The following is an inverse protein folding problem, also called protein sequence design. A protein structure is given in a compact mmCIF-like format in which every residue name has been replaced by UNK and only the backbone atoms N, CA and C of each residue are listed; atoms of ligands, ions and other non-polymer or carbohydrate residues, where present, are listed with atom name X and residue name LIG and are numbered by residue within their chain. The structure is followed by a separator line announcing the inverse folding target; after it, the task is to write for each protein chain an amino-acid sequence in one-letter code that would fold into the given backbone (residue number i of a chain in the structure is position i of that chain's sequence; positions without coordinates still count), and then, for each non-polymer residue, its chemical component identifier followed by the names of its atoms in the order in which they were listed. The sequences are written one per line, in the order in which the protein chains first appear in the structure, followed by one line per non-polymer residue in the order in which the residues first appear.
data_IF_993187762535
#
_entry.id   IF_993187762535
#
_cell.length_a   1.000
_cell.length_b   1.000
_cell.length_c   1.000
_cell.angle_alpha   90.00
_cell.angle_beta   90.00
_cell.angle_gamma   90.00
#
_symmetry.space_group_name_H-M   'P 1'
#
loop_
_entity.id
_entity.type
_entity.pdbx_description
1 polymer ?
#
# COMPACT_ATOMS: atom_id res chain seq x y z
N UNK A 1 18.80 -13.26 -13.58
CA UNK A 1 18.00 -13.97 -13.97
C UNK A 1 16.73 -14.06 -13.30
N UNK A 2 15.50 -14.01 -13.67
CA UNK A 2 14.16 -14.71 -13.05
C UNK A 2 14.16 -15.39 -13.03
N UNK A 3 13.88 -16.11 -12.03
CA UNK A 3 13.80 -17.88 -11.48
C UNK A 3 11.92 -18.24 -12.16
N UNK A 4 12.23 -19.47 -12.25
CA UNK A 4 10.57 -20.05 -12.45
C UNK A 4 9.67 -19.62 -11.74
N UNK A 5 10.14 -20.03 -10.46
CA UNK A 5 8.68 -19.88 -9.59
C UNK A 5 8.23 -18.86 -9.36
N UNK A 6 9.33 -17.33 -9.70
CA UNK A 6 9.21 -15.74 -9.58
C UNK A 6 8.14 -15.98 -10.74
N UNK A 7 8.53 -16.07 -12.21
CA UNK A 7 7.84 -15.85 -13.60
C UNK A 7 6.14 -17.18 -13.28
N UNK A 8 6.27 -18.25 -12.27
CA UNK A 8 4.75 -18.61 -12.25
C UNK A 8 4.27 -17.70 -11.54
N UNK A 9 4.85 -17.20 -10.65
CA UNK A 9 3.92 -16.33 -9.74
C UNK A 9 3.12 -15.17 -10.19
N UNK A 10 4.21 -14.40 -11.44
CA UNK A 10 3.75 -13.47 -11.60
C UNK A 10 3.05 -12.89 -13.02
N UNK A 11 2.58 -14.49 -13.17
CA UNK A 11 1.89 -14.99 -14.52
C UNK A 11 0.09 -15.66 -13.64
N UNK A 12 0.64 -15.91 -12.33
CA UNK A 12 -0.88 -16.15 -11.50
C UNK A 12 -1.17 -14.55 -10.79
N UNK A 13 -0.65 -13.67 -10.29
CA UNK A 13 -0.93 -12.54 -10.39
C UNK A 13 -1.36 -11.70 -11.22
N UNK A 14 -0.87 -11.91 -12.63
CA UNK A 14 -1.73 -11.16 -13.88
C UNK A 14 -2.94 -11.90 -14.11
N UNK A 15 -3.33 -13.18 -13.63
CA UNK A 15 -4.79 -13.64 -13.75
C UNK A 15 -6.11 -12.64 -12.76
N UNK A 16 -4.90 -12.90 -11.41
CA UNK A 16 -6.03 -12.42 -10.11
C UNK A 16 -6.16 -10.82 -10.50
N UNK A 17 -5.20 -10.15 -11.03
CA UNK A 17 -5.38 -8.49 -10.94
C UNK A 17 -6.35 -8.29 -12.18
N UNK A 18 -6.73 -9.10 -12.70
CA UNK A 18 -8.11 -8.94 -13.94
C UNK A 18 -9.26 -9.36 -13.33
N UNK A 19 -9.50 -9.92 -11.91
CA UNK A 19 -10.56 -10.50 -11.34
C UNK A 19 -10.86 -9.59 -10.10
N UNK A 20 -9.38 -9.39 -9.20
CA UNK A 20 -9.69 -8.42 -7.80
C UNK A 20 -8.54 -7.45 -8.57
N UNK A 21 -8.92 -6.28 -9.20
CA UNK A 21 -7.50 -5.20 -9.33
C UNK A 21 -7.35 -4.47 -7.86
N UNK A 22 -8.36 -4.29 -7.06
CA UNK A 22 -7.87 -3.92 -5.96
C UNK A 22 -7.03 -4.24 -4.98
N UNK A 23 -6.48 -5.10 -5.48
CA UNK A 23 -5.85 -6.16 -4.34
C UNK A 23 -3.86 -6.17 -5.06
N UNK A 24 -3.92 -5.21 -6.31
CA UNK A 24 -2.63 -5.15 -6.99
C UNK A 24 -2.31 -3.52 -7.23
N UNK A 25 -3.32 -2.57 -7.04
CA UNK A 25 -3.38 -1.41 -6.37
C UNK A 25 -2.69 -0.20 -5.81
N UNK A 26 -2.10 0.54 -6.40
CA UNK A 26 -1.68 1.72 -5.50
C UNK A 26 -2.71 2.93 -4.35
N UNK A 27 -4.05 2.44 -4.79
CA UNK A 27 -5.38 3.10 -4.39
C UNK A 27 -5.33 4.52 -5.23
N UNK A 28 -4.81 4.90 -5.70
CA UNK A 28 -5.51 6.48 -6.52
C UNK A 28 -5.87 6.35 -7.97
N UNK A 29 -7.37 6.13 -7.37
CA UNK A 29 -8.28 5.66 -8.66
C UNK A 29 -8.39 7.09 -9.48
N UNK A 30 -8.16 7.95 -9.53
CA UNK A 30 -8.31 8.89 -10.62
C UNK A 30 -7.39 8.87 -11.65
N UNK A 31 -5.84 8.06 -11.26
CA UNK A 31 -5.03 8.00 -12.36
C UNK A 31 -5.41 6.52 -12.31
N UNK A 32 -6.59 5.98 -12.38
CA UNK A 32 -6.77 4.66 -12.99
C UNK A 32 -7.18 4.64 -14.32
N UNK A 33 -6.75 3.73 -14.61
CA UNK A 33 -7.38 3.51 -16.52
C UNK A 33 -9.42 2.83 -16.28
N UNK A 34 -10.09 3.35 -16.99
CA UNK A 34 -11.45 3.41 -16.94
C UNK A 34 -11.69 1.73 -17.04
N UNK A 35 -10.85 1.40 -18.07
CA UNK A 35 -11.18 -0.42 -17.84
C UNK A 35 -10.78 -0.98 -16.70
N UNK A 36 -10.07 -0.71 -15.44
CA UNK A 36 -9.51 -1.43 -14.29
C UNK A 36 -10.40 -0.59 -13.88
N UNK A 37 -10.88 0.30 -13.60
CA UNK A 37 -12.41 0.96 -12.68
C UNK A 37 -13.43 0.41 -12.75
N UNK A 38 -14.27 0.11 -14.38
CA UNK A 38 -15.53 -0.81 -14.23
C UNK A 38 -15.32 -2.11 -13.99
N UNK A 39 -14.60 -2.87 -13.50
CA UNK A 39 -14.20 -4.29 -12.61
C UNK A 39 -13.58 -3.95 -11.45
N UNK A 40 -13.37 -3.20 -10.94
CA UNK A 40 -12.82 -2.71 -9.15
C UNK A 40 -13.91 -2.77 -8.07
N UNK A 41 -14.04 -3.68 -7.63
CA UNK A 41 -15.81 -3.71 -6.93
C UNK A 41 -15.65 -2.55 -6.07
N UNK A 42 -14.34 -2.34 -5.07
CA UNK A 42 -13.73 -1.22 -3.91
C UNK A 42 -14.36 0.00 -4.94
N UNK A 43 -13.96 0.34 -5.82
CA UNK A 43 -14.02 1.31 -6.49
C UNK A 43 -15.64 1.73 -6.95
N UNK A 44 -16.23 0.90 -7.39
CA UNK A 44 -16.94 1.00 -7.85
C UNK A 44 -18.39 1.13 -6.33
N UNK A 45 -17.73 0.61 -5.11
CA UNK A 45 -18.77 0.67 -3.96
C UNK A 45 -18.30 1.97 -3.21
N UNK A 46 -17.24 2.63 -2.80
CA UNK A 46 -16.82 3.88 -2.81
C UNK A 46 -17.23 5.02 -3.67
N UNK A 47 -17.50 4.69 -4.98
CA UNK A 47 -18.82 5.81 -6.04
C UNK A 47 -19.83 5.81 -5.64
N UNK A 48 -20.55 4.44 -5.24
CA UNK A 48 -21.99 4.24 -5.20
C UNK A 48 -21.91 5.25 -3.94
N UNK A 49 -21.24 5.47 -2.95
CA UNK A 49 -21.49 5.88 -1.52
C UNK A 49 -21.36 7.59 -2.16
N UNK A 50 -20.25 7.69 -2.30
CA UNK A 50 -20.19 9.17 -2.66
C UNK A 50 -21.59 9.49 -3.67
N UNK A 51 -21.63 9.04 -4.90
CA UNK A 51 -22.98 9.63 -5.45
C UNK A 51 -24.10 9.45 -4.29
N UNK A 52 -24.22 8.58 -3.45
CA UNK A 52 -25.49 8.64 -2.22
C UNK A 52 -25.53 9.47 -1.44
N UNK A 53 -24.34 9.90 -0.75
CA UNK A 53 -24.05 11.40 0.11
C UNK A 53 -24.67 12.40 -0.99
N UNK A 54 -23.99 12.24 -1.89
CA UNK A 54 -24.36 13.54 -3.25
C UNK A 54 -25.80 14.18 -3.40
N UNK A 55 -26.17 12.66 -3.84
CA UNK A 55 -27.89 12.73 -3.45
C UNK A 55 -28.78 13.09 -2.63
N UNK A 56 -28.09 12.77 -1.12
CA UNK A 56 -28.55 13.79 -0.03
C UNK A 56 -28.33 14.79 0.40
N UNK A 57 -27.70 15.70 -0.22
CA UNK A 57 -27.21 16.99 -0.60
C UNK A 57 -26.39 16.93 1.17
N UNK A 58 -25.53 15.33 0.91
CA UNK A 58 -24.31 15.23 2.24
C UNK A 58 -22.54 15.16 1.46
N UNK A 59 -22.30 16.38 1.86
CA UNK A 59 -20.28 16.36 2.10
C UNK A 59 -20.02 14.89 1.86
N UNK A 60 -19.29 14.28 0.34
CA UNK A 60 -18.90 12.90 0.98
C UNK A 60 -17.71 12.72 2.02
N UNK A 61 -16.31 13.83 1.89
CA UNK A 61 -14.78 13.71 2.66
C UNK A 61 -15.60 14.18 4.03
N UNK A 62 -16.67 14.87 4.97
CA UNK A 62 -17.41 15.26 5.80
C UNK A 62 -16.85 13.88 6.91
N UNK A 63 -16.12 14.06 8.04
CA UNK A 63 -15.95 13.39 9.22
C UNK A 63 -16.78 12.60 9.64
N UNK A 64 -17.90 12.87 10.26
CA UNK A 64 -19.28 12.42 10.62
C UNK A 64 -19.80 10.90 9.79
N UNK A 65 -20.01 11.64 8.77
CA UNK A 65 -20.42 11.27 7.22
C UNK A 65 -19.25 9.74 7.28
N UNK A 66 -18.08 10.32 7.40
CA UNK A 66 -17.14 8.94 6.98
C UNK A 66 -17.26 8.01 8.16
N UNK A 67 -17.26 8.49 9.19
CA UNK A 67 -17.37 7.44 10.31
C UNK A 67 -18.35 6.71 11.08
N UNK A 68 -19.49 7.45 9.96
CA UNK A 68 -21.08 6.86 10.16
C UNK A 68 -20.67 5.77 9.25
N UNK A 69 -20.51 5.67 7.78
CA UNK A 69 -20.23 4.67 6.79
C UNK A 69 -19.17 4.03 7.07
N UNK A 70 -17.87 3.72 7.98
CA UNK A 70 -16.98 3.19 8.35
C UNK A 70 -17.96 2.12 9.71
N UNK A 71 -18.50 2.75 10.37
CA UNK A 71 -19.97 2.18 11.39
C UNK A 71 -20.41 0.81 10.88
N UNK A 72 -21.32 1.33 9.61
CA UNK A 72 -22.28 0.59 9.07
C UNK A 72 -21.76 -0.66 8.38
N UNK A 73 -20.43 -0.20 7.70
CA UNK A 73 -19.49 -1.44 7.05
C UNK A 73 -19.11 -2.61 8.11
N UNK A 74 -19.17 -1.95 9.28
CA UNK A 74 -19.00 -2.96 10.54
C UNK A 74 -20.02 -3.38 11.26
N UNK A 75 -20.93 -2.74 10.58
CA UNK A 75 -22.20 -3.49 11.53
C UNK A 75 -23.07 -5.04 10.51
N UNK A 76 -22.78 -6.08 11.81
CA UNK A 76 -23.62 -7.30 11.35
C UNK A 76 -21.94 -8.12 10.95
N UNK A 77 -20.88 -7.72 10.96
CA UNK A 77 -19.56 -8.02 10.60
C UNK A 77 -18.82 -9.23 11.62
N UNK A 78 -19.66 -9.29 13.17
CA UNK A 78 -19.52 -10.26 13.83
C UNK A 78 -20.25 -10.96 14.02
N UNK A 79 -22.04 -10.77 13.34
CA UNK A 79 -23.13 -11.83 12.84
C UNK A 79 -22.56 -13.09 11.64
N UNK A 80 -22.05 -12.13 10.92
CA UNK A 80 -21.61 -12.86 9.28
C UNK A 80 -20.35 -13.42 9.75
N UNK A 81 -19.20 -13.18 10.95
CA UNK A 81 -18.11 -13.89 11.01
C UNK A 81 -18.32 -15.19 11.86
N UNK A 82 -19.32 -15.15 12.99
CA UNK A 82 -20.09 -15.89 13.87
C UNK A 82 -20.51 -16.90 12.68
N UNK A 83 -21.44 -16.88 11.92
CA UNK A 83 -21.97 -17.83 10.28
C UNK A 83 -20.93 -18.15 10.06
N UNK A 84 -19.88 -17.87 9.63
CA UNK A 84 -18.70 -18.42 8.66
C UNK A 84 -18.25 -19.46 9.43
N UNK A 85 -17.69 -19.00 10.41
CA UNK A 85 -17.12 -19.80 11.28
C UNK A 85 -17.55 -21.08 11.69
N UNK A 86 -19.02 -20.99 12.31
CA UNK A 86 -19.84 -22.07 12.04
C UNK A 86 -20.31 -23.25 10.51
N UNK A 87 -20.18 -22.29 9.56
CA UNK A 87 -20.74 -22.62 7.93
C UNK A 87 -19.49 -23.66 7.60
N UNK A 88 -18.45 -22.78 8.24
CA UNK A 88 -17.04 -23.91 7.94
C UNK A 88 -16.37 -24.73 8.89
N UNK A 89 -17.19 -25.28 9.92
CA UNK A 89 -16.77 -25.68 11.11
C UNK A 89 -15.44 -25.11 12.30
N UNK A 90 -15.38 -24.14 11.95
CA UNK A 90 -13.92 -23.39 12.30
C UNK A 90 -13.86 -23.70 13.92
N UNK A 91 -12.81 -24.05 14.57
CA UNK A 91 -12.85 -23.86 15.84
C UNK A 91 -11.80 -22.78 15.99
N UNK A 92 -12.64 -22.04 16.56
CA UNK A 92 -11.93 -20.58 17.68
C UNK A 92 -11.72 -20.68 18.75
N UNK A 93 -10.62 -21.63 19.10
CA UNK A 93 -9.73 -21.98 20.31
C UNK A 93 -9.05 -20.98 20.31
N UNK A 94 -8.91 -20.73 21.85
CA UNK A 94 -7.80 -19.26 22.53
C UNK A 94 -6.47 -19.65 21.49
N UNK A 95 -5.97 -18.96 21.26
CA UNK A 95 -4.42 -18.95 20.48
C UNK A 95 -3.44 -19.34 21.35
N UNK A 96 -3.15 -20.43 21.19
CA UNK A 96 -1.83 -21.25 22.08
C UNK A 96 -0.96 -20.71 21.86
N UNK A 97 -0.05 -21.04 23.15
CA UNK A 97 0.98 -19.77 23.51
C UNK A 97 1.94 -19.76 21.97
N UNK A 98 2.35 -21.36 21.47
CA UNK A 98 2.93 -21.46 20.43
C UNK A 98 2.77 -20.49 19.25
N UNK A 99 1.05 -19.97 18.66
CA UNK A 99 0.22 -19.04 17.67
C UNK A 99 1.29 -17.64 18.02
N UNK A 100 0.63 -17.29 19.75
CA UNK A 100 0.61 -16.50 19.96
C UNK A 100 2.20 -16.01 19.95
N UNK A 101 3.13 -16.60 20.18
CA UNK A 101 4.75 -16.39 20.05
C UNK A 101 4.97 -16.12 18.44
N UNK A 102 4.30 -17.13 17.41
CA UNK A 102 4.69 -16.73 16.30
C UNK A 102 4.29 -15.75 15.45
N UNK A 103 3.16 -14.95 16.08
CA UNK A 103 2.77 -13.44 15.67
C UNK A 103 3.78 -12.63 16.42
N UNK A 104 4.05 -12.60 17.37
CA UNK A 104 5.22 -11.86 17.84
C UNK A 104 6.47 -11.88 17.05
N UNK A 105 6.90 -13.13 16.85
CA UNK A 105 8.45 -13.31 16.06
C UNK A 105 8.31 -12.70 14.75
N UNK A 106 6.96 -12.88 14.47
CA UNK A 106 6.55 -12.22 12.82
C UNK A 106 7.12 -10.57 13.02
N UNK A 107 5.86 -10.29 13.57
CA UNK A 107 6.32 -8.61 13.77
C UNK A 107 7.47 -8.13 14.35
N UNK A 108 8.12 -9.35 14.98
CA UNK A 108 9.47 -8.23 15.64
C UNK A 108 10.88 -8.47 13.89
N UNK A 109 10.19 -9.87 13.24
CA UNK A 109 11.08 -9.69 12.06
C UNK A 109 10.86 -8.36 11.76
N UNK A 110 9.35 -8.37 11.11
CA UNK A 110 8.64 -7.12 10.31
C UNK A 110 9.67 -5.65 10.77
N UNK A 111 9.39 -5.60 11.73
CA UNK A 111 9.96 -4.25 12.73
C UNK A 111 11.42 -3.96 12.52
N UNK A 112 12.00 -5.38 12.54
CA UNK A 112 13.64 -5.31 12.72
C UNK A 112 13.97 -5.49 11.03
N UNK A 113 13.12 -5.79 10.34
CA UNK A 113 13.77 -5.74 8.80
C UNK A 113 14.73 -4.65 8.23
N UNK A 114 15.72 -4.43 7.94
CA UNK A 114 16.62 -3.75 7.18
C UNK A 114 15.90 -2.84 6.16
N UNK A 115 14.75 -3.42 5.28
CA UNK A 115 14.17 -2.23 4.49
C UNK A 115 12.79 -2.13 5.00
N UNK A 116 11.98 -2.37 5.59
CA UNK A 116 11.12 -1.49 6.62
C UNK A 116 11.63 -0.07 7.25
N UNK A 117 12.69 -0.13 7.78
CA UNK A 117 13.89 0.35 8.64
C UNK A 117 13.78 1.40 7.54
N UNK A 118 14.53 1.34 6.13
CA UNK A 118 15.23 2.43 5.00
C UNK A 118 13.68 2.66 4.95
N UNK A 119 12.36 2.25 4.59
CA UNK A 119 11.22 2.71 4.04
C UNK A 119 10.87 3.53 5.06
N UNK A 120 10.76 3.37 6.61
CA UNK A 120 10.33 4.19 7.72
C UNK A 120 11.20 5.40 7.56
N UNK A 121 12.65 5.45 7.17
CA UNK A 121 13.12 6.49 7.28
C UNK A 121 13.00 7.54 6.19
N UNK A 122 12.69 6.53 4.90
CA UNK A 122 11.88 7.46 3.68
C UNK A 122 10.55 8.09 4.13
N UNK A 123 9.94 7.62 4.85
CA UNK A 123 8.64 8.29 5.38
C UNK A 123 8.59 9.17 5.95
N UNK A 124 9.74 9.34 7.39
CA UNK A 124 9.89 10.34 8.10
C UNK A 124 10.14 11.55 7.13
N UNK A 125 11.26 11.71 6.42
CA UNK A 125 11.97 12.22 5.46
C UNK A 125 11.28 12.81 4.45
N UNK A 126 10.61 12.58 3.82
CA UNK A 126 9.65 13.11 3.03
C UNK A 126 8.42 13.46 3.63
N UNK A 127 7.53 13.04 4.20
CA UNK A 127 6.65 13.61 5.05
C UNK A 127 6.96 15.19 6.01
N UNK A 128 8.22 15.17 6.26
CA UNK A 128 8.91 16.21 6.77
C UNK A 128 9.10 17.46 5.49
N UNK A 129 9.57 16.43 4.46
CA UNK A 129 9.90 17.71 3.22
C UNK A 129 8.35 17.73 2.96
N UNK A 130 7.31 17.37 2.65
CA UNK A 130 6.25 17.77 2.54
C UNK A 130 5.72 18.61 3.30
N UNK A 131 5.68 18.88 4.60
CA UNK A 131 5.60 19.73 5.87
C UNK A 131 5.94 21.30 5.95
N UNK A 132 7.31 20.87 5.48
CA UNK A 132 8.10 22.26 4.85
C UNK A 132 8.13 22.90 3.78
N UNK A 133 7.34 22.22 2.79
CA UNK A 133 6.91 22.95 1.61
C UNK A 133 5.24 22.61 1.03
N UNK A 134 4.86 21.55 0.57
CA UNK A 134 3.38 21.19 0.27
C UNK A 134 2.52 21.26 1.32
N UNK A 135 2.22 21.04 2.37
CA UNK A 135 0.94 21.09 3.43
C UNK A 135 0.77 22.33 3.84
N UNK A 136 1.92 23.17 4.17
CA UNK A 136 2.00 25.11 4.52
C UNK A 136 1.90 25.59 3.31
N UNK A 137 -0.11 25.89 3.45
CA UNK A 137 -0.91 26.25 2.09
C UNK A 137 -0.36 27.51 1.60
N UNK A 138 0.86 28.14 1.64
CA UNK A 138 1.25 28.90 1.40
C UNK A 138 1.87 29.28 0.18
N UNK A 139 1.63 29.30 -0.95
CA UNK A 139 1.88 29.45 -2.44
C UNK A 139 0.60 29.06 -3.55
N UNK A 140 -0.40 30.27 -3.80
CA UNK A 140 -0.66 30.31 -5.01
C UNK A 140 0.21 29.61 -6.75
N UNK A 141 -0.16 28.62 -6.78
CA UNK A 141 1.13 27.56 -7.63
C UNK A 141 2.28 27.47 -7.31
N UNK A 142 2.35 26.05 -6.56
CA UNK A 142 3.51 25.57 -5.84
C UNK A 142 4.19 25.38 -7.81
N UNK A 143 4.94 25.75 -8.00
CA UNK A 143 5.90 24.88 -9.43
C UNK A 143 6.07 23.05 -8.93
N UNK A 144 5.71 22.11 -9.92
CA UNK A 144 5.32 21.04 -9.38
C UNK A 144 4.66 20.43 -8.39
N UNK A 145 3.21 21.03 -8.39
CA UNK A 145 2.19 20.67 -7.62
C UNK A 145 1.91 18.90 -7.50
N UNK A 146 2.41 18.59 -8.94
CA UNK A 146 1.16 17.40 -9.37
C UNK A 146 2.61 16.48 -9.16
N UNK A 147 3.96 16.80 -8.71
CA UNK A 147 5.04 16.13 -8.45
C UNK A 147 5.26 16.45 -6.73
N UNK A 148 4.72 16.59 -6.19
CA UNK A 148 4.47 16.73 -4.43
C UNK A 148 3.25 16.10 -4.33
N UNK A 149 1.87 16.14 -4.71
CA UNK A 149 1.42 14.87 -5.11
C UNK A 149 1.53 13.58 -5.04
N UNK A 150 2.51 13.45 -5.94
CA UNK A 150 2.97 12.22 -6.43
C UNK A 150 3.86 11.48 -4.78
N UNK A 151 4.68 12.15 -4.21
CA UNK A 151 5.30 11.84 -3.39
C UNK A 151 4.48 12.17 -2.00
N UNK A 152 3.65 12.74 -1.81
CA UNK A 152 2.42 12.64 -0.55
C UNK A 152 1.63 11.70 -0.93
N UNK A 153 1.24 11.11 -1.84
CA UNK A 153 0.46 10.10 -2.29
C UNK A 153 1.51 8.80 -1.68
N UNK A 154 2.81 8.65 -2.38
CA UNK A 154 3.63 7.48 -2.21
C UNK A 154 4.27 7.28 -0.78
N UNK A 155 4.52 8.31 -0.21
CA UNK A 155 5.10 8.05 0.90
C UNK A 155 4.82 7.53 2.46
N UNK A 156 3.55 7.51 1.98
CA UNK A 156 2.87 6.45 3.50
C UNK A 156 2.57 4.80 2.87
N UNK A 157 2.20 5.18 1.47
CA UNK A 157 1.76 3.74 1.08
C UNK A 157 2.79 2.78 0.76
N UNK A 158 3.87 3.49 0.54
CA UNK A 158 5.11 2.48 0.52
C UNK A 158 5.29 1.98 1.62
N UNK A 159 5.58 2.64 2.58
CA UNK A 159 5.82 1.57 4.35
C UNK A 159 4.71 0.35 4.48
N UNK A 160 3.53 1.01 4.30
CA UNK A 160 2.58 -0.38 4.53
C UNK A 160 2.79 -1.07 3.41
N UNK A 161 3.12 -0.58 2.10
CA UNK A 161 3.31 -1.58 1.25
C UNK A 161 3.98 -2.82 1.10
N UNK A 162 5.38 -2.13 1.40
CA UNK A 162 7.04 -3.16 1.84
C UNK A 162 6.67 -4.01 3.32
N UNK A 163 5.59 -3.24 4.37
CA UNK A 163 5.28 -3.82 5.75
C UNK A 163 4.66 -5.33 5.16
N UNK A 164 3.23 -5.11 4.50
CA UNK A 164 2.27 -6.56 3.97
C UNK A 164 3.40 -7.19 2.90
N UNK A 165 4.04 -6.91 2.49
CA UNK A 165 4.72 -7.93 1.53
C UNK A 165 5.63 -8.77 2.01
N UNK A 166 6.57 -8.38 3.36
CA UNK A 166 7.76 -8.88 4.09
C UNK A 166 7.07 -10.05 4.61
N UNK A 167 5.46 -9.96 5.10
CA UNK A 167 4.92 -10.91 5.88
C UNK A 167 4.99 -12.08 4.63
N UNK A 168 4.44 -12.37 3.70
CA UNK A 168 4.87 -13.48 2.82
C UNK A 168 6.13 -13.87 2.50
N UNK A 169 7.28 -13.26 3.18
CA UNK A 169 8.62 -13.69 3.41
C UNK A 169 9.32 -14.30 4.77
N UNK A 170 8.13 -14.49 5.57
CA UNK A 170 8.39 -14.87 6.81
C UNK A 170 7.56 -16.28 6.88
N UNK A 171 7.59 -17.52 7.82
CA UNK A 171 7.29 -18.12 8.40
C UNK A 171 6.41 -18.08 9.26
N UNK A 172 5.11 -19.20 9.32
CA UNK A 172 4.98 -20.92 8.42
C UNK A 172 4.39 -20.09 7.34
N UNK A 173 4.92 -20.79 6.00
CA UNK A 173 4.37 -20.45 5.17
C UNK A 173 3.07 -21.84 4.79
N UNK A 174 1.84 -20.74 4.83
CA UNK A 174 0.88 -21.31 4.57
C UNK A 174 0.86 -22.42 3.19
N UNK A 175 0.21 -23.84 3.53
CA UNK A 175 0.68 -24.36 2.25
C UNK A 175 0.16 -23.96 0.91
N UNK A 176 1.19 -24.01 0.40
CA UNK A 176 1.17 -23.15 -1.32
C UNK A 176 2.24 -21.80 -1.49
N UNK A 177 1.98 -21.44 -2.44
CA UNK A 177 2.42 -19.92 -2.93
C UNK A 177 1.48 -18.91 -2.21
N UNK A 178 0.54 -18.88 -1.92
CA UNK A 178 -0.59 -17.54 -1.46
C UNK A 178 0.05 -16.64 -0.89
N UNK A 179 0.52 -16.57 -0.01
CA UNK A 179 1.56 -15.52 0.47
C UNK A 179 2.09 -14.83 -0.20
N UNK A 180 3.48 -15.83 -0.53
CA UNK A 180 4.20 -15.25 -1.82
C UNK A 180 3.63 -14.17 -3.06
N UNK A 181 2.34 -15.05 -3.53
CA UNK A 181 1.94 -14.43 -5.12
C UNK A 181 1.57 -12.88 -4.31
N UNK A 182 0.95 -13.07 -2.91
CA UNK A 182 0.44 -11.27 -2.23
C UNK A 182 1.78 -10.76 -2.25
N UNK A 183 2.71 -11.20 -1.59
CA UNK A 183 3.95 -10.64 -1.23
C UNK A 183 4.29 -9.73 -3.00
N UNK A 184 4.62 -10.71 -3.80
CA UNK A 184 4.91 -10.14 -4.96
C UNK A 184 4.44 -9.40 -5.71
N UNK A 185 3.09 -9.19 -5.43
CA UNK A 185 1.93 -8.30 -5.49
C UNK A 185 2.75 -7.03 -5.24
N UNK A 186 2.00 -6.78 -4.12
CA UNK A 186 2.69 -5.36 -3.13
C UNK A 186 4.15 -4.99 -3.52
N UNK A 187 4.84 -5.74 -3.59
CA UNK A 187 6.35 -5.22 -4.30
C UNK A 187 6.37 -4.68 -5.32
N UNK A 188 5.22 -5.18 -6.59
CA UNK A 188 5.34 -4.21 -7.83
C UNK A 188 4.39 -2.86 -7.56
N UNK A 189 3.58 -3.14 -6.46
CA UNK A 189 3.28 -1.66 -6.21
C UNK A 189 4.05 -1.01 -5.35
N UNK A 190 5.23 -0.89 -4.68
CA UNK A 190 6.24 -0.88 -4.09
C UNK A 190 7.33 -0.52 -5.03
N UNK A 191 7.58 -0.92 -6.40
CA UNK A 191 8.11 -0.67 -7.22
C UNK A 191 7.97 0.32 -7.96
N UNK A 192 6.33 0.39 -8.31
CA UNK A 192 5.65 1.60 -8.77
C UNK A 192 6.13 2.64 -8.24
N UNK A 193 5.36 2.59 -6.83
CA UNK A 193 5.61 3.71 -5.99
C UNK A 193 6.99 4.47 -6.08
N UNK A 194 7.77 3.73 -5.65
CA UNK A 194 9.38 4.10 -6.21
C UNK A 194 9.58 4.84 -7.23
N UNK A 195 9.28 4.23 -8.49
CA UNK A 195 9.55 5.09 -9.77
C UNK A 195 8.88 6.21 -10.04
N UNK A 196 7.78 6.55 -9.58
CA UNK A 196 6.74 8.09 -9.64
C UNK A 196 7.29 8.80 -8.91
N UNK A 197 7.67 8.21 -7.31
CA UNK A 197 8.50 9.39 -6.49
C UNK A 197 9.92 9.98 -6.87
N UNK A 198 10.36 8.61 -7.40
CA UNK A 198 11.78 9.23 -7.81
C UNK A 198 11.67 10.31 -9.01
N UNK A 199 10.81 10.06 -9.88
CA UNK A 199 10.52 11.21 -11.23
C UNK A 199 9.86 12.54 -10.82
N UNK A 200 8.92 12.39 -9.63
CA UNK A 200 8.55 13.38 -9.34
C UNK A 200 9.23 14.32 -8.08
N UNK A 201 10.51 13.33 -7.38
CA UNK A 201 11.68 14.05 -6.74
C UNK A 201 12.82 14.64 -7.79
N UNK A 202 13.30 13.99 -8.53
CA UNK A 202 13.94 15.34 -9.36
C UNK A 202 13.40 15.75 -9.99
N UNK A 203 12.25 16.33 -10.53
CA UNK A 203 11.50 17.51 -11.04
C UNK A 203 11.19 18.18 -9.73
N UNK A 204 11.30 18.46 -8.62
CA UNK A 204 11.01 19.01 -7.42
C UNK A 204 12.66 19.41 -7.21
N UNK A 205 13.49 19.07 -7.44
CA UNK A 205 14.87 19.21 -7.05
C UNK A 205 15.58 20.63 -8.18
N UNK A 206 14.86 19.80 -9.19
CA UNK A 206 15.35 21.16 -10.50
C UNK A 206 14.90 21.76 -10.25
N UNK A 207 13.38 22.43 -9.63
CA UNK A 207 13.12 23.64 -9.37
C UNK A 207 12.99 24.18 -7.83
N UNK A 208 13.13 23.17 -7.19
CA UNK A 208 13.52 23.93 -5.51
C UNK A 208 15.21 23.51 -4.89
N UNK A 209 16.07 24.29 -5.64
CA UNK A 209 17.33 23.60 -5.59
C UNK A 209 17.74 24.02 -3.16
N UNK A 210 16.90 24.63 -2.97
CA UNK A 210 16.88 24.95 -1.50
C UNK A 210 17.09 23.58 -0.72
N UNK A 211 16.60 22.66 -1.52
CA UNK A 211 16.18 21.27 -0.95
C UNK A 211 16.97 19.80 -1.88
N UNK A 212 17.59 20.78 -2.28
CA UNK A 212 18.41 19.64 -3.31
C UNK A 212 19.14 18.62 -2.61
N UNK A 213 19.73 18.78 -1.40
CA UNK A 213 20.34 17.81 -0.49
C UNK A 213 19.37 17.05 -0.05
N UNK A 214 18.41 17.28 0.49
CA UNK A 214 17.36 16.80 1.40
C UNK A 214 16.66 15.37 0.72
N UNK A 215 16.34 15.98 -1.15
CA UNK A 215 16.07 15.48 -2.31
C UNK A 215 16.81 14.58 -2.89
N UNK A 216 18.04 14.85 -2.96
CA UNK A 216 19.01 13.58 -3.45
C UNK A 216 19.20 12.19 -2.39
N UNK A 217 18.71 12.73 -1.25
CA UNK A 217 18.85 11.80 0.33
C UNK A 217 17.92 11.11 -0.07
N UNK A 218 16.58 11.72 -0.31
CA UNK A 218 15.12 10.75 -0.53
C UNK A 218 15.36 9.81 -2.08
N UNK A 219 15.81 10.34 -2.55
CA UNK A 219 16.22 9.39 -3.81
C UNK A 219 17.12 8.25 -3.85
N UNK A 220 17.98 8.30 -2.66
CA UNK A 220 18.67 7.72 -2.16
C UNK A 220 18.23 6.21 -1.59
N UNK A 221 17.92 6.53 -0.75
CA UNK A 221 16.65 5.90 0.08
C UNK A 221 15.58 5.16 -1.05
N UNK A 222 15.24 5.96 -1.93
CA UNK A 222 14.04 5.02 -2.53
C UNK A 222 14.80 4.06 -4.08
N UNK A 223 16.08 3.98 -4.28
CA UNK A 223 16.94 3.26 -5.01
C UNK A 223 17.35 1.96 -4.61
N UNK A 224 17.65 2.28 -2.93
CA UNK A 224 18.07 1.74 -1.65
C UNK A 224 17.15 0.69 -1.74
N UNK A 225 15.94 0.84 -1.28
CA UNK A 225 14.76 0.33 -1.11
C UNK A 225 14.64 -0.88 -2.93
N UNK A 226 14.46 0.18 -3.93
CA UNK A 226 14.30 -0.75 -4.81
C UNK A 226 15.58 -1.79 -5.07
N UNK A 227 16.52 -1.95 -4.83
CA UNK A 227 17.78 -2.49 -5.03
C UNK A 227 17.49 -3.99 -3.92
N UNK A 228 17.29 -3.53 -3.06
CA UNK A 228 16.68 -4.44 -2.07
C UNK A 228 15.13 -5.63 -2.06
N UNK A 229 14.24 -4.55 -2.91
CA UNK A 229 13.15 -5.66 -3.57
C UNK A 229 13.94 -6.84 -4.35
N UNK A 230 14.34 -5.94 -5.37
CA UNK A 230 15.02 -6.61 -6.59
C UNK A 230 15.77 -8.07 -5.82
N UNK A 231 17.06 -7.90 -5.25
CA UNK A 231 17.75 -8.84 -4.19
C UNK A 231 16.39 -9.95 -3.59
N UNK A 232 15.24 -9.07 -2.56
CA UNK A 232 14.30 -10.40 -2.19
C UNK A 232 13.47 -11.25 -3.40
N UNK A 233 13.22 -10.37 -5.10
CA UNK A 233 12.98 -11.30 -5.66
C UNK A 233 13.71 -12.59 -6.56
N UNK A 234 15.03 -12.10 -6.59
CA UNK A 234 15.85 -13.04 -7.01
C UNK A 234 16.08 -14.21 -5.91
N UNK A 235 15.61 -14.23 -4.33
CA UNK A 235 15.64 -15.19 -3.32
C UNK A 235 14.75 -15.95 -4.11
N UNK A 236 13.07 -15.96 -4.55
CA UNK A 236 11.80 -16.57 -4.78
C UNK A 236 13.01 -17.64 -5.98
#
# INVERSE_FOLDING_TARGET
MESERLRKIKKENARFEQEAPYNFCDRWCQRCIAERQNRCRLYLDELEQKLTCIAYGKEPDDLEITTEVMRQQYEGVEEDLEKFIEENGIELDDLDEGAQEAIERQEEFMHNNPLHKTAGQYHNKAHKLLEETFYKKDRATILCHSEFEVVAWYHTLLLAKLYMALHGFHEPAVKGDVLLNDAVAQLNVCKKAINESVGALRTIGKNFTNYQQQITELIALLNNIHSRIELLEQGI
#
